data_IF_966182938000
#
_entry.id   IF_966182938000
#
_cell.length_a   1.000
_cell.length_b   1.000
_cell.length_c   1.000
_cell.angle_alpha   90.00
_cell.angle_beta   90.00
_cell.angle_gamma   90.00
#
_symmetry.space_group_name_H-M   'P 1'
#
loop_
_entity.id
_entity.type
_entity.pdbx_description
1 polymer ?
#
# COMPACT_ATOMS: atom_id res chain seq x y z
N UNK A 1 20.13 -21.50 1.03
CA UNK A 1 18.84 -20.64 0.22
C UNK A 1 19.29 -19.77 0.32
N UNK A 2 19.54 -19.05 -1.19
CA UNK A 2 19.41 -17.55 -1.14
C UNK A 2 18.18 -16.85 -1.38
N UNK A 3 17.79 -15.97 -0.23
CA UNK A 3 16.56 -15.12 0.06
C UNK A 3 16.84 -14.34 -1.20
N UNK A 4 16.39 -14.40 -2.17
CA UNK A 4 16.24 -12.32 -3.22
C UNK A 4 15.00 -12.04 -2.65
N UNK A 5 14.91 -11.39 -1.46
CA UNK A 5 14.05 -10.47 -1.20
C UNK A 5 14.15 -9.50 -2.25
N UNK A 6 12.78 -9.60 -3.12
CA UNK A 6 12.48 -8.91 -4.46
C UNK A 6 11.23 -8.31 -3.32
N UNK A 7 11.55 -6.85 -3.92
CA UNK A 7 10.28 -6.23 -3.29
C UNK A 7 8.69 -6.94 -4.43
N UNK A 8 7.66 -6.41 -2.83
CA UNK A 8 6.50 -6.88 -3.69
C UNK A 8 6.01 -6.88 -5.78
N UNK A 9 6.41 -6.04 -6.47
CA UNK A 9 6.97 -5.65 -7.33
C UNK A 9 6.85 -6.60 -8.67
N UNK A 10 7.61 -7.70 -8.30
CA UNK A 10 7.43 -9.14 -8.94
C UNK A 10 6.22 -9.98 -8.63
N UNK A 11 5.80 -10.01 -7.21
CA UNK A 11 4.62 -10.76 -7.49
C UNK A 11 3.44 -10.19 -7.98
N UNK A 12 3.17 -8.54 -8.02
CA UNK A 12 2.16 -7.46 -8.51
C UNK A 12 2.58 -8.17 -10.31
N UNK A 13 3.38 -8.04 -10.86
CA UNK A 13 3.77 -8.06 -12.08
C UNK A 13 3.14 -9.46 -12.89
N UNK A 14 3.56 -10.44 -11.73
CA UNK A 14 3.23 -12.06 -11.97
C UNK A 14 1.80 -11.69 -12.43
N UNK A 15 1.18 -11.37 -11.16
CA UNK A 15 -0.71 -11.12 -10.71
C UNK A 15 -0.93 -10.78 -12.67
N UNK A 16 -0.39 -9.77 -12.85
CA UNK A 16 -0.89 -9.02 -13.46
C UNK A 16 -0.60 -9.27 -15.36
N UNK A 17 0.43 -10.14 -15.58
CA UNK A 17 0.66 -11.00 -16.37
C UNK A 17 -0.19 -12.11 -17.04
N UNK A 18 -1.27 -12.49 -15.51
CA UNK A 18 -1.79 -13.76 -15.53
C UNK A 18 -3.56 -13.29 -15.64
N UNK A 19 -3.67 -11.90 -15.84
CA UNK A 19 -5.07 -11.68 -15.54
C UNK A 19 -5.47 -11.67 -13.96
N UNK A 20 -4.90 -11.48 -13.36
CA UNK A 20 -5.18 -11.76 -12.01
C UNK A 20 -4.91 -10.29 -11.00
N UNK A 21 -6.03 -9.84 -10.51
CA UNK A 21 -5.63 -8.64 -9.26
C UNK A 21 -5.14 -9.23 -8.27
N UNK A 22 -3.39 -8.41 -8.58
CA UNK A 22 -2.90 -9.44 -7.29
C UNK A 22 -3.23 -8.91 -5.99
N UNK A 23 -4.29 -7.99 -5.21
CA UNK A 23 -4.64 -8.11 -4.85
C UNK A 23 -5.68 -9.13 -4.25
N UNK A 24 -5.87 -10.13 -4.58
CA UNK A 24 -6.99 -11.38 -4.61
C UNK A 24 -6.18 -12.64 -4.81
N UNK A 25 -4.43 -12.59 -5.42
CA UNK A 25 -3.16 -13.68 -5.37
C UNK A 25 -2.58 -13.65 -4.26
N UNK A 26 -2.42 -12.33 -3.56
CA UNK A 26 -1.44 -12.21 -2.69
C UNK A 26 -1.78 -11.43 -1.42
N UNK A 27 -2.77 -11.54 -0.75
CA UNK A 27 -3.61 -10.66 -0.01
C UNK A 27 -2.72 -10.09 1.36
N UNK A 28 -1.52 -11.05 1.76
CA UNK A 28 -0.46 -10.76 2.80
C UNK A 28 0.15 -10.04 2.22
N UNK A 29 0.44 -9.19 0.62
CA UNK A 29 1.46 -8.65 0.63
C UNK A 29 1.71 -7.10 0.94
N UNK A 30 2.69 -6.45 1.38
CA UNK A 30 2.61 -5.44 2.13
C UNK A 30 2.39 -4.58 0.89
N UNK A 31 2.33 -4.89 -0.23
CA UNK A 31 1.41 -3.67 -1.51
C UNK A 31 -0.03 -3.77 -1.55
N UNK A 32 -0.38 -5.24 -1.26
CA UNK A 32 -2.27 -5.51 -1.03
C UNK A 32 -2.73 -4.76 -0.01
N UNK A 33 -2.15 -4.77 1.50
CA UNK A 33 -2.01 -3.92 2.55
C UNK A 33 -2.32 -2.67 2.31
N UNK A 34 -1.13 -1.89 1.55
CA UNK A 34 -1.24 -0.54 1.25
C UNK A 34 -2.31 0.28 -0.05
N UNK A 35 -2.97 -0.84 -0.81
CA UNK A 35 -3.82 -0.87 -1.23
C UNK A 35 -5.14 -0.55 -0.43
N UNK A 36 -5.53 -0.99 0.28
CA UNK A 36 -6.96 -1.92 1.48
C UNK A 36 -6.88 -0.47 2.18
N UNK A 37 -5.64 0.39 2.80
CA UNK A 37 -5.92 1.53 3.72
C UNK A 37 -5.95 2.38 2.76
N UNK A 38 -5.92 2.54 1.65
CA UNK A 38 -5.56 3.39 0.59
C UNK A 38 -7.36 3.70 0.47
N UNK A 39 -7.64 2.55 0.14
CA UNK A 39 -9.11 2.95 -0.20
C UNK A 39 -10.04 2.86 1.16
N UNK A 40 -9.66 2.41 1.91
CA UNK A 40 -10.36 2.87 3.14
C UNK A 40 -10.67 4.24 3.50
N UNK A 41 -9.16 4.86 3.12
CA UNK A 41 -8.96 6.36 3.41
C UNK A 41 -10.18 7.14 2.10
N UNK A 42 -10.09 7.07 1.16
CA UNK A 42 -10.87 7.13 0.05
C UNK A 42 -12.12 7.07 0.41
N UNK A 43 -12.89 6.14 0.49
CA UNK A 43 -14.25 5.62 0.87
C UNK A 43 -14.44 5.88 2.62
N UNK A 44 -13.71 7.16 2.78
CA UNK A 44 -14.23 7.45 4.59
C UNK A 44 -14.36 6.49 5.36
N UNK A 45 -14.01 4.95 5.04
CA UNK A 45 -14.01 4.13 6.41
C UNK A 45 -12.70 4.15 6.93
N UNK A 46 -12.73 5.26 8.16
CA UNK A 46 -11.83 5.53 9.27
C UNK A 46 -11.75 3.98 9.66
N UNK A 47 -11.05 3.46 9.39
CA UNK A 47 -10.07 1.91 10.31
C UNK A 47 -9.46 2.65 11.21
N UNK A 48 -9.75 2.69 12.58
CA UNK A 48 -9.16 2.66 14.08
C UNK A 48 -8.11 1.84 13.75
N UNK A 49 -6.86 1.98 13.74
CA UNK A 49 -5.76 1.74 13.85
C UNK A 49 -5.65 1.51 15.20
N UNK A 50 -5.48 0.29 16.53
CA UNK A 50 -5.37 -0.25 17.48
C UNK A 50 -3.96 1.12 18.21
N UNK A 51 -3.86 2.33 17.57
CA UNK A 51 -3.02 3.17 18.58
C UNK A 51 -3.62 4.32 18.59
N UNK A 52 -5.01 4.49 18.55
CA UNK A 52 -5.36 5.66 19.14
C UNK A 52 -4.57 7.03 18.89
N UNK A 53 -4.84 7.29 17.69
CA UNK A 53 -4.28 8.51 17.37
C UNK A 53 -5.15 8.87 15.54
N UNK A 54 -5.85 9.44 16.11
CA UNK A 54 -6.68 10.19 15.19
C UNK A 54 -5.81 11.33 14.16
N UNK A 55 -5.35 11.18 13.33
CA UNK A 55 -4.45 11.74 12.73
C UNK A 55 -4.76 12.73 11.91
N UNK A 56 -5.75 13.58 12.58
CA UNK A 56 -6.29 15.08 12.19
C UNK A 56 -5.05 16.03 12.40
N UNK A 57 -3.67 16.05 11.68
CA UNK A 57 -2.71 16.94 11.17
C UNK A 57 -2.59 16.51 9.70
N UNK A 58 -3.03 17.83 9.25
CA UNK A 58 -2.55 17.98 7.63
C UNK A 58 -0.85 18.36 7.77
N UNK A 59 -0.56 17.14 6.78
CA UNK A 59 0.72 17.30 7.32
C UNK A 59 1.51 18.28 5.81
N UNK A 60 1.78 19.17 6.23
CA UNK A 60 2.31 20.52 5.91
C UNK A 60 3.02 19.98 4.56
N UNK A 61 2.71 20.91 3.55
CA UNK A 61 3.13 20.61 1.88
C UNK A 61 4.30 21.20 1.70
N UNK A 62 5.44 20.18 1.86
CA UNK A 62 6.53 20.29 1.42
C UNK A 62 6.58 19.35 -0.12
N UNK A 63 6.71 19.82 -1.16
CA UNK A 63 7.06 20.04 -2.26
C UNK A 63 8.38 18.47 -2.26
N UNK A 64 7.83 17.02 -2.70
CA UNK A 64 8.75 16.51 -2.57
C UNK A 64 9.24 16.62 -4.25
N UNK A 65 9.31 17.47 -5.37
CA UNK A 65 9.73 17.71 -5.90
C UNK A 65 10.39 18.80 -6.41
N UNK A 66 10.85 19.45 -4.72
CA UNK A 66 11.55 20.63 -4.91
C UNK A 66 13.39 20.35 -5.32
N UNK A 67 13.68 19.52 -5.33
CA UNK A 67 15.14 19.22 -5.76
C UNK A 67 15.62 19.07 -6.83
N UNK A 68 16.07 20.42 -7.73
CA UNK A 68 17.20 20.21 -8.62
C UNK A 68 18.39 20.55 -8.54
#
# INVERSE_FOLDING_TARGET
>A
MEHTIVSDGRSVVYALNRGVPFFLSNREAQVSQDVLRLANTVVGTSMTTDNGKTLTKAAAKKSLFAWR
#
